data_IF_661795587739
#
_entry.id   IF_661795587739
#
_cell.length_a   1.000
_cell.length_b   1.000
_cell.length_c   1.000
_cell.angle_alpha   90.00
_cell.angle_beta   90.00
_cell.angle_gamma   90.00
#
_symmetry.space_group_name_H-M   'P 1'
#
loop_
_entity.id
_entity.type
_entity.pdbx_description
1 polymer ?
#
# COMPACT_ATOMS: atom_id res chain seq x y z
N UNK A 1 18.26 9.65 -1.70
CA UNK A 1 17.41 9.03 -0.40
C UNK A 1 17.21 9.94 0.59
N UNK A 2 18.43 9.64 1.31
CA UNK A 2 18.56 10.28 3.00
C UNK A 2 18.61 11.97 2.73
N UNK A 3 19.17 12.09 2.07
CA UNK A 3 19.14 13.69 1.64
C UNK A 3 17.15 14.25 1.33
N UNK A 4 16.64 13.48 0.19
CA UNK A 4 15.49 13.78 0.02
C UNK A 4 14.27 13.48 1.15
N UNK A 5 14.80 12.38 1.74
CA UNK A 5 13.89 12.00 3.13
C UNK A 5 14.44 13.42 4.07
N UNK A 6 15.41 14.17 4.39
CA UNK A 6 15.46 15.23 5.42
C UNK A 6 14.46 16.26 4.29
N UNK A 7 14.77 16.46 3.27
CA UNK A 7 14.39 17.76 2.42
C UNK A 7 12.47 17.68 2.67
N UNK A 8 12.07 16.34 2.53
CA UNK A 8 10.62 16.49 2.29
C UNK A 8 10.17 15.64 4.00
N UNK A 9 10.66 15.61 4.66
CA UNK A 9 10.26 15.54 6.52
C UNK A 9 9.80 13.97 5.97
N UNK A 10 10.12 13.25 5.68
CA UNK A 10 9.72 11.88 5.67
C UNK A 10 10.70 10.76 6.49
N UNK A 11 10.00 9.29 7.09
CA UNK A 11 10.17 8.74 7.72
C UNK A 11 11.59 7.66 6.97
N UNK A 12 12.53 7.09 6.93
CA UNK A 12 13.20 6.26 6.49
C UNK A 12 12.58 5.20 6.40
N UNK A 13 12.44 3.87 6.13
CA UNK A 13 11.85 2.90 6.71
C UNK A 13 13.54 1.97 6.49
N UNK A 14 14.11 1.21 7.08
CA UNK A 14 15.42 0.47 6.95
C UNK A 14 15.54 -0.66 7.47
N UNK A 15 16.10 -2.05 7.10
CA UNK A 15 16.46 -3.21 7.82
C UNK A 15 18.08 -2.82 7.91
N UNK A 16 18.54 -1.84 7.57
CA UNK A 16 20.38 -1.57 7.21
C UNK A 16 20.77 -0.89 8.42
N UNK A 17 21.69 -2.22 9.42
CA UNK A 17 22.35 -1.80 10.83
C UNK A 17 23.44 -1.23 10.97
N UNK A 18 23.69 -0.82 9.96
CA UNK A 18 25.16 0.16 9.77
C UNK A 18 24.58 1.75 8.91
N UNK A 19 23.44 1.88 8.45
CA UNK A 19 22.94 2.61 7.91
C UNK A 19 22.26 4.10 9.36
N UNK A 20 21.83 3.14 10.23
CA UNK A 20 21.49 3.75 11.46
C UNK A 20 22.86 4.04 12.26
N UNK A 21 23.56 3.42 12.06
CA UNK A 21 24.85 3.51 13.00
C UNK A 21 25.36 4.97 12.57
N UNK A 22 25.06 5.54 11.69
CA UNK A 22 25.97 6.73 11.09
C UNK A 22 24.87 8.37 11.58
N UNK A 23 25.95 9.33 12.14
CA UNK A 23 25.43 10.12 12.77
C UNK A 23 24.91 10.49 11.91
N UNK A 24 23.42 11.67 12.17
CA UNK A 24 22.67 12.89 11.56
C UNK A 24 21.89 11.91 10.65
N UNK A 25 21.61 10.50 10.63
CA UNK A 25 20.70 10.37 9.76
C UNK A 25 18.58 11.11 10.01
N UNK A 26 18.18 11.37 9.29
CA UNK A 26 16.80 11.64 9.55
C UNK A 26 16.19 10.71 10.03
N UNK A 27 14.48 10.79 10.54
CA UNK A 27 13.62 9.84 11.34
C UNK A 27 13.59 8.78 10.30
N UNK A 28 13.82 7.87 11.50
CA UNK A 28 13.49 6.88 10.61
C UNK A 28 12.97 5.21 11.79
N UNK A 29 12.51 4.56 10.71
CA UNK A 29 12.01 3.25 11.06
C UNK A 29 13.01 2.30 10.93
N UNK A 30 13.73 1.40 12.15
CA UNK A 30 13.94 0.35 11.57
C UNK A 30 13.29 -0.80 11.58
N UNK A 31 13.22 -1.72 10.19
CA UNK A 31 12.03 -2.68 9.94
C UNK A 31 12.55 -4.10 10.44
N UNK A 32 12.32 -4.48 11.51
CA UNK A 32 12.42 -5.65 12.06
C UNK A 32 11.94 -6.97 11.38
N UNK A 33 12.52 -8.28 11.36
CA UNK A 33 11.55 -9.91 10.64
C UNK A 33 11.59 -9.77 9.33
N UNK A 34 11.60 -11.17 8.87
CA UNK A 34 12.15 -11.46 7.27
C UNK A 34 11.15 -11.92 6.49
N UNK A 35 9.62 -11.92 7.04
CA UNK A 35 8.87 -11.74 6.34
C UNK A 35 7.77 -10.94 6.24
N UNK A 36 7.67 -10.37 5.26
CA UNK A 36 7.07 -8.98 4.58
C UNK A 36 5.81 -8.52 5.46
N UNK A 37 4.76 -9.91 6.21
CA UNK A 37 3.86 -9.76 7.10
C UNK A 37 3.87 -8.67 8.29
N UNK A 38 5.36 -9.65 8.98
CA UNK A 38 5.61 -9.11 10.12
C UNK A 38 6.43 -7.72 10.45
N UNK A 39 7.43 -7.94 9.13
CA UNK A 39 7.98 -5.87 8.50
C UNK A 39 6.54 -4.63 8.68
N UNK A 40 5.81 -5.36 7.55
CA UNK A 40 4.17 -4.45 7.49
C UNK A 40 3.52 -4.37 9.32
N UNK A 41 3.35 -5.38 10.20
CA UNK A 41 2.84 -5.23 11.65
C UNK A 41 3.98 -4.25 12.43
N UNK A 42 4.76 -4.34 12.26
CA UNK A 42 6.02 -3.92 12.54
C UNK A 42 6.10 -2.38 12.63
N UNK A 43 5.69 -2.29 10.78
CA UNK A 43 6.00 -0.26 10.50
C UNK A 43 4.58 0.23 10.87
N UNK A 44 3.34 -0.50 10.75
CA UNK A 44 2.09 0.24 11.51
C UNK A 44 1.94 0.57 12.80
N UNK A 45 2.60 -0.58 13.88
CA UNK A 45 2.71 -0.45 14.92
C UNK A 45 3.52 0.54 15.84
N UNK A 46 4.89 0.68 14.77
CA UNK A 46 5.64 1.50 15.40
C UNK A 46 5.91 2.76 14.88
N UNK A 47 4.88 2.96 13.72
CA UNK A 47 4.20 4.96 13.11
C UNK A 47 3.22 4.71 13.49
N UNK A 48 2.13 3.95 14.59
CA UNK A 48 0.52 4.03 14.90
C UNK A 48 0.50 4.55 13.43
N UNK A 49 -0.17 3.52 12.71
CA UNK A 49 -0.48 4.45 11.74
C UNK A 49 -2.30 3.79 11.74
N UNK A 50 -2.82 4.36 11.25
CA UNK A 50 -4.18 4.13 11.10
C UNK A 50 -4.62 3.45 9.80
N UNK A 51 -5.34 2.53 9.61
CA UNK A 51 -5.62 1.90 8.34
C UNK A 51 -7.22 1.98 7.86
N UNK A 52 -7.57 3.17 7.43
CA UNK A 52 -8.64 3.68 6.65
C UNK A 52 -8.06 2.27 5.49
N UNK A 53 -9.02 1.24 5.56
CA UNK A 53 -9.73 0.51 3.83
C UNK A 53 -10.87 0.87 3.36
N UNK A 54 -11.26 2.36 3.44
CA UNK A 54 -12.59 2.62 2.87
C UNK A 54 -12.09 3.61 2.08
N UNK A 55 -10.96 4.24 2.42
CA UNK A 55 -10.79 6.08 1.27
C UNK A 55 -9.06 5.52 0.81
N UNK A 56 -8.60 5.13 1.15
CA UNK A 56 -6.78 5.62 1.06
C UNK A 56 -6.26 4.02 0.37
N UNK A 57 -6.85 3.14 0.73
CA UNK A 57 -6.02 1.52 0.01
C UNK A 57 -6.43 1.86 -1.02
N UNK A 58 -5.65 1.51 -2.16
CA UNK A 58 -5.65 0.87 -4.02
C UNK A 58 -5.91 1.99 -4.47
N UNK A 59 -5.49 3.45 -4.31
CA UNK A 59 -5.26 4.46 -4.53
C UNK A 59 -4.35 4.57 -5.79
N UNK A 60 -3.35 3.95 -5.61
CA UNK A 60 -1.78 3.55 -6.62
C UNK A 60 -2.06 2.73 -7.19
N UNK A 61 -1.44 2.54 -8.26
CA UNK A 61 -1.33 1.87 -9.07
C UNK A 61 -0.02 0.58 -9.17
N UNK A 62 -0.10 -1.02 -8.70
CA UNK A 62 1.12 -1.63 -8.18
C UNK A 62 2.18 -1.74 -8.82
N UNK A 63 2.12 -0.91 -10.30
CA UNK A 63 3.09 -1.70 -11.12
C UNK A 63 4.29 -0.39 -11.01
N UNK A 64 3.43 1.05 -11.32
CA UNK A 64 4.45 2.69 -11.00
C UNK A 64 4.37 3.05 -10.36
N UNK A 65 3.34 3.10 -9.16
CA UNK A 65 3.23 3.77 -7.57
C UNK A 65 2.91 5.06 -8.53
N UNK A 66 2.01 5.15 -9.51
CA UNK A 66 0.73 6.72 -9.75
C UNK A 66 -0.57 7.12 -9.17
N UNK A 67 -1.29 7.27 -8.76
CA UNK A 67 -2.06 8.23 -8.44
C UNK A 67 -3.24 7.24 -9.43
N UNK A 68 -3.73 6.58 -8.85
CA UNK A 68 -5.31 5.91 -10.17
C UNK A 68 -6.43 6.90 -10.15
N UNK A 69 -6.74 6.96 -10.96
CA UNK A 69 -7.88 8.13 -10.95
C UNK A 69 -9.49 6.73 -11.61
N UNK A 70 -10.70 7.23 -11.12
CA UNK A 70 -11.91 6.40 -11.28
C UNK A 70 -12.01 6.94 -12.75
N UNK A 71 -12.73 5.72 -13.47
CA UNK A 71 -13.03 5.77 -14.82
C UNK A 71 -14.05 5.46 -15.26
N UNK A 72 -15.66 5.79 -16.06
CA UNK A 72 -16.70 5.54 -16.41
C UNK A 72 -16.65 4.43 -17.34
N UNK A 73 -17.85 2.96 -16.29
CA UNK A 73 -17.48 1.94 -16.86
C UNK A 73 -17.58 2.13 -18.41
N UNK A 74 -18.25 2.34 -19.15
CA UNK A 74 -18.76 3.06 -20.34
C UNK A 74 -17.06 2.99 -21.34
N UNK A 75 -16.37 3.87 -20.99
CA UNK A 75 -14.85 3.97 -21.03
C UNK A 75 -13.97 2.52 -21.35
N UNK A 76 -14.32 2.00 -20.08
CA UNK A 76 -13.12 0.35 -20.06
C UNK A 76 -13.62 -1.09 -20.67
N UNK A 77 -15.14 -0.68 -21.35
CA UNK A 77 -15.55 -1.83 -22.50
C UNK A 77 -14.89 -2.64 -23.09
N UNK A 78 -13.72 -2.00 -23.60
CA UNK A 78 -12.97 -2.94 -24.69
C UNK A 78 -11.39 -3.13 -23.79
N UNK A 79 -11.40 -2.55 -22.60
CA UNK A 79 -10.36 -2.63 -21.86
C UNK A 79 -10.04 -3.81 -21.30
N UNK A 80 -11.35 -4.40 -20.88
CA UNK A 80 -11.39 -5.54 -19.64
C UNK A 80 -12.16 -6.28 -19.93
N UNK A 81 -11.85 -7.69 -19.48
CA UNK A 81 -12.41 -9.05 -20.01
C UNK A 81 -14.22 -8.51 -20.08
N UNK A 82 -14.39 -8.91 -20.96
CA UNK A 82 -16.11 -9.11 -20.92
C UNK A 82 -17.16 -9.25 -19.93
N UNK A 83 -16.81 -10.57 -18.81
CA UNK A 83 -17.34 -10.72 -17.94
C UNK A 83 -17.01 -9.90 -16.38
N UNK A 84 -16.03 -9.22 -16.97
CA UNK A 84 -15.68 -8.39 -15.63
C UNK A 84 -16.12 -6.78 -16.08
N UNK A 85 -16.64 -6.59 -17.53
CA UNK A 85 -17.80 -5.51 -18.01
C UNK A 85 -18.89 -5.29 -17.05
N UNK A 86 -19.07 -6.59 -17.69
CA UNK A 86 -20.50 -7.15 -17.41
C UNK A 86 -20.96 -7.04 -15.20
N UNK A 87 -20.40 -7.58 -14.76
CA UNK A 87 -20.04 -8.05 -13.06
C UNK A 87 -19.80 -6.73 -12.66
N UNK A 88 -18.97 -6.12 -12.76
CA UNK A 88 -17.96 -4.99 -11.88
C UNK A 88 -19.11 -3.76 -12.12
N UNK A 89 -19.32 -3.05 -11.34
CA UNK A 89 -19.57 -1.35 -11.94
C UNK A 89 -18.62 -0.16 -11.51
N UNK A 90 -17.65 -0.31 -10.72
CA UNK A 90 -16.25 0.48 -10.67
C UNK A 90 -14.72 -0.12 -10.93
N UNK A 91 -14.24 0.74 -11.67
CA UNK A 91 -13.14 0.66 -12.05
C UNK A 91 -12.46 1.78 -11.90
N UNK A 92 -10.76 1.43 -12.04
CA UNK A 92 -9.53 2.90 -11.75
C UNK A 92 -8.54 2.32 -12.77
N UNK A 93 -8.43 3.51 -13.21
CA UNK A 93 -7.16 3.20 -14.08
C UNK A 93 -5.69 4.28 -14.12
N UNK A 94 -5.20 3.66 -14.49
CA UNK A 94 -3.46 4.14 -14.22
C UNK A 94 -3.34 5.22 -15.59
N UNK A 95 -2.78 6.69 -15.32
CA UNK A 95 -2.99 7.57 -16.05
C UNK A 95 -1.08 7.02 -16.77
N UNK A 96 -0.28 6.35 -16.26
CA UNK A 96 0.79 6.64 -16.60
C UNK A 96 1.23 5.34 -17.41
N UNK A 97 0.78 4.09 -16.85
CA UNK A 97 1.27 2.60 -17.42
C UNK A 97 -0.20 2.03 -18.14
N UNK A 98 -1.14 2.81 -17.96
CA UNK A 98 -2.74 2.56 -18.97
C UNK A 98 -3.07 1.36 -18.35
N UNK A 99 -2.72 0.81 -17.18
CA UNK A 99 -3.41 -0.28 -16.30
C UNK A 99 -4.67 -0.01 -15.67
N UNK A 100 -5.51 -0.75 -15.89
CA UNK A 100 -6.82 -1.05 -15.38
C UNK A 100 -7.07 -1.83 -14.25
N UNK A 101 -7.42 -1.29 -13.31
CA UNK A 101 -8.27 -1.70 -12.06
C UNK A 101 -9.59 -2.28 -11.32
N UNK A 102 -9.89 -3.34 -10.75
CA UNK A 102 -11.44 -3.88 -10.79
C UNK A 102 -11.68 -4.37 -9.14
N UNK A 103 -12.33 -4.30 -8.25
CA UNK A 103 -12.90 -5.15 -7.44
C UNK A 103 -13.28 -6.69 -7.24
N UNK A 104 -11.85 -7.41 -7.89
CA UNK A 104 -12.10 -8.42 -7.90
C UNK A 104 -11.82 -9.35 -6.81
N UNK A 105 -11.07 -10.82 -6.87
CA UNK A 105 -11.06 -11.75 -5.95
C UNK A 105 -9.81 -11.34 -5.37
N UNK A 106 -8.78 -10.87 -6.40
CA UNK A 106 -7.40 -10.17 -5.31
C UNK A 106 -7.59 -9.07 -4.88
N UNK A 107 -8.27 -8.10 -5.09
CA UNK A 107 -9.07 -7.24 -4.34
C UNK A 107 -8.97 -7.53 -3.19
N UNK A 108 -10.06 -8.27 -3.38
CA UNK A 108 -10.67 -9.51 -1.72
C UNK A 108 -10.21 -10.02 -0.88
N UNK A 109 -8.94 -10.61 -1.27
CA UNK A 109 -7.82 -11.24 -0.66
C UNK A 109 -6.51 -10.05 -0.07
N UNK A 110 -6.41 -9.50 -0.74
CA UNK A 110 -5.81 -8.45 -0.04
C UNK A 110 -6.49 -7.62 0.67
N UNK A 111 -8.02 -7.15 0.96
CA UNK A 111 -8.38 -6.82 1.51
C UNK A 111 -8.21 -7.42 2.98
N UNK A 112 -8.58 -8.65 2.95
CA UNK A 112 -9.11 -9.48 4.05
C UNK A 112 -7.55 -10.00 4.26
N UNK A 113 -6.79 -10.06 3.89
CA UNK A 113 -5.25 -9.89 4.26
C UNK A 113 -4.37 -8.90 5.12
N UNK A 114 -5.02 -7.75 4.72
CA UNK A 114 -4.61 -5.98 5.33
C UNK A 114 -5.63 -6.13 6.76
N UNK A 115 -7.05 -6.52 6.38
CA UNK A 115 -8.02 -6.41 7.70
C UNK A 115 -7.30 -7.56 8.60
N UNK A 116 -6.72 -8.81 8.41
CA UNK A 116 -5.82 -9.50 9.36
C UNK A 116 -4.49 -8.80 10.41
N UNK A 117 -4.11 -8.08 9.47
CA UNK A 117 -2.50 -7.54 9.64
C UNK A 117 -3.08 -6.67 10.56
N UNK A 118 -4.02 -5.10 10.49
CA UNK A 118 -4.65 -4.34 11.32
C UNK A 118 -4.90 -4.84 12.29
N UNK A 119 -6.00 -6.04 12.38
CA UNK A 119 -6.90 -6.47 14.30
C UNK A 119 -5.71 -7.33 14.54
N UNK A 120 -4.64 -7.48 14.43
CA UNK A 120 -3.72 -8.01 15.45
C UNK A 120 -3.43 -6.97 16.80
N UNK A 121 -3.81 -5.37 15.87
CA UNK A 121 -3.49 -4.64 17.15
C UNK A 121 -4.70 -5.07 18.64
N UNK A 122 -5.40 -5.72 18.59
CA UNK A 122 -6.11 -6.29 19.71
C UNK A 122 -5.75 -7.47 20.65
N UNK A 123 -4.41 -7.55 20.90
CA UNK A 123 -4.35 -9.00 21.08
C UNK A 123 -2.73 -9.71 21.55
N UNK A 124 -2.09 -8.66 21.91
CA UNK A 124 -0.98 -8.94 22.20
C UNK A 124 -0.49 -8.10 23.27
N UNK A 125 -0.98 -8.09 24.53
CA UNK A 125 -0.39 -7.51 25.99
C UNK A 125 -0.84 -8.40 26.99
N UNK A 126 0.28 -9.75 26.92
CA UNK A 126 0.02 -10.71 28.02
C UNK A 126 1.51 -11.35 28.22
#
# INVERSE_FOLDING_TARGET
LILTARQEGRILLTRDANLIKRRNICDFLFVKGDHWEEQLVGIIKGLKLEIDLNSKIFSRCSLCNTPTKDVDKKEVKNYVPPYVFSTQNSFVYCPSCKKYYWRGTHWQRMTQKIQKLSLIESGSDS
#
